data_IF_824826292741
#
_entry.id   IF_824826292741
#
_cell.length_a   1.000
_cell.length_b   1.000
_cell.length_c   1.000
_cell.angle_alpha   90.00
_cell.angle_beta   90.00
_cell.angle_gamma   90.00
#
_symmetry.space_group_name_H-M   'P 1'
#
loop_
_entity.id
_entity.type
_entity.pdbx_description
1 polymer ?
#
# COMPACT_ATOMS: atom_id res chain seq x y z
N UNK A 1 -18.05 6.54 -4.16
CA UNK A 1 -17.12 7.37 -3.77
C UNK A 1 -16.17 8.24 -4.77
N UNK A 2 -15.72 9.88 -5.22
CA UNK A 2 -14.85 9.90 -5.78
C UNK A 2 -13.93 11.49 -5.72
N UNK A 3 -12.90 11.07 -5.31
CA UNK A 3 -11.80 12.43 -4.87
C UNK A 3 -10.80 12.50 -5.61
N UNK A 4 -10.27 13.39 -6.13
CA UNK A 4 -9.34 13.87 -6.85
C UNK A 4 -7.49 13.43 -5.91
N UNK A 5 -6.34 12.96 -6.19
CA UNK A 5 -5.72 12.76 -5.74
C UNK A 5 -4.71 13.63 -5.05
N UNK A 6 -5.44 14.62 -5.08
CA UNK A 6 -4.51 15.85 -4.43
C UNK A 6 -5.65 16.62 -3.30
N UNK A 7 -6.88 15.91 -3.28
CA UNK A 7 -7.20 16.36 -2.52
C UNK A 7 -7.92 15.15 -1.35
N UNK A 8 -6.76 13.76 -1.51
CA UNK A 8 -7.04 12.65 -0.73
C UNK A 8 -6.21 13.42 1.01
N UNK A 9 -6.55 13.29 2.00
CA UNK A 9 -5.82 13.64 2.72
C UNK A 9 -4.56 12.51 3.25
N UNK A 10 -3.02 13.50 3.47
CA UNK A 10 -2.02 13.10 3.66
C UNK A 10 -1.64 12.80 5.33
N UNK A 11 -1.75 11.05 5.00
CA UNK A 11 -1.48 10.49 6.39
C UNK A 11 0.15 10.63 7.19
N UNK A 12 0.69 10.27 6.23
CA UNK A 12 2.21 10.39 6.48
C UNK A 12 2.77 11.20 5.20
N UNK A 13 3.89 12.14 6.07
CA UNK A 13 4.83 13.09 5.15
C UNK A 13 5.57 13.41 5.77
N UNK A 14 7.30 12.54 5.02
CA UNK A 14 8.48 11.83 5.68
C UNK A 14 9.32 11.99 4.38
N UNK A 15 10.54 12.37 4.64
CA UNK A 15 11.58 12.06 3.54
C UNK A 15 11.30 10.81 3.24
N UNK A 16 11.18 10.69 1.76
CA UNK A 16 11.25 9.90 1.15
C UNK A 16 9.56 9.08 0.81
N UNK A 17 9.04 9.14 1.56
CA UNK A 17 7.58 8.39 1.55
C UNK A 17 6.46 9.76 1.85
N UNK A 18 5.29 9.70 0.89
CA UNK A 18 4.12 10.58 0.87
C UNK A 18 2.73 9.36 0.84
N UNK A 19 2.14 9.43 1.91
CA UNK A 19 1.25 8.33 1.84
C UNK A 19 -0.55 8.97 2.31
N UNK A 20 -0.91 9.08 1.11
CA UNK A 20 -2.10 9.11 1.22
C UNK A 20 -3.53 8.45 1.09
N UNK A 21 -4.53 8.37 1.89
CA UNK A 21 -5.06 7.50 2.30
C UNK A 21 -6.70 8.37 2.50
N UNK A 22 -7.71 7.68 1.86
CA UNK A 22 -9.46 8.34 2.38
C UNK A 22 -10.16 6.62 2.97
N UNK A 23 -9.85 6.98 4.45
CA UNK A 23 -10.57 5.81 4.94
C UNK A 23 -12.45 5.37 4.73
N UNK A 24 -12.85 4.70 4.78
CA UNK A 24 -14.09 4.01 4.40
C UNK A 24 -14.70 4.76 2.79
N UNK A 25 -13.72 4.34 2.06
CA UNK A 25 -14.17 4.83 0.28
C UNK A 25 -14.85 4.26 -0.36
N UNK A 26 -15.20 2.63 -0.02
CA UNK A 26 -16.40 2.31 -0.49
C UNK A 26 -17.04 1.19 0.51
N UNK A 27 -17.35 0.38 0.32
CA UNK A 27 -17.62 -0.97 0.82
C UNK A 27 -17.37 -2.15 -0.11
N UNK A 28 -16.73 -3.22 -0.06
CA UNK A 28 -16.45 -4.31 -0.60
C UNK A 28 -16.82 -5.23 -0.14
N UNK A 29 -18.54 -6.09 -0.11
CA UNK A 29 -19.41 -7.06 0.17
C UNK A 29 -18.44 -8.36 0.78
N UNK A 30 -18.46 -8.95 1.83
CA UNK A 30 -17.73 -9.98 2.21
C UNK A 30 -16.38 -9.63 2.99
N UNK A 31 -16.09 -8.36 2.87
CA UNK A 31 -14.10 -7.67 3.04
C UNK A 31 -14.31 -6.78 4.10
N UNK A 32 -15.96 -5.73 3.81
CA UNK A 32 -16.47 -4.66 4.78
C UNK A 32 -15.49 -3.59 3.95
N UNK A 33 -15.02 -2.61 4.67
CA UNK A 33 -14.88 -1.15 3.92
C UNK A 33 -13.23 -1.48 3.60
N UNK A 34 -13.28 -0.17 2.21
CA UNK A 34 -12.26 -0.23 1.78
C UNK A 34 -11.42 0.91 2.21
N UNK A 35 -10.39 0.85 2.30
CA UNK A 35 -9.48 2.02 2.03
C UNK A 35 -9.08 2.56 0.74
N UNK A 36 -9.02 3.68 0.29
CA UNK A 36 -8.20 3.81 -0.96
C UNK A 36 -7.01 4.76 -1.03
N UNK A 37 -6.09 4.49 -1.15
CA UNK A 37 -4.64 5.23 -1.07
C UNK A 37 -3.67 5.61 -2.40
N UNK A 38 -2.91 6.51 -2.67
CA UNK A 38 -1.93 7.39 -3.28
C UNK A 38 -1.23 7.26 -2.74
N UNK A 39 -0.09 6.20 -2.93
CA UNK A 39 1.38 6.25 -2.05
C UNK A 39 2.40 6.67 -3.19
N UNK A 40 3.35 7.26 -2.69
CA UNK A 40 5.05 8.09 -3.66
C UNK A 40 5.67 7.55 -2.28
N UNK A 41 7.16 6.68 -2.85
CA UNK A 41 8.16 6.13 -2.41
C UNK A 41 9.17 6.76 -2.99
N UNK A 42 10.19 7.04 -2.43
CA UNK A 42 11.70 7.06 -3.07
C UNK A 42 12.30 5.95 -3.55
N UNK A 43 13.30 6.09 -4.35
CA UNK A 43 14.03 4.96 -4.28
C UNK A 43 14.71 3.87 -3.40
N UNK A 44 14.68 2.72 -2.66
CA UNK A 44 15.27 2.65 -1.76
C UNK A 44 14.16 2.35 0.06
N UNK A 45 13.04 3.13 -0.44
CA UNK A 45 11.87 3.49 0.99
C UNK A 45 11.96 2.05 1.38
N UNK A 46 12.62 1.64 1.93
CA UNK A 46 11.65 0.55 2.91
C UNK A 46 10.57 1.35 3.92
N UNK A 47 9.70 0.36 3.98
CA UNK A 47 8.71 0.28 4.86
C UNK A 47 8.22 -0.52 5.93
N UNK A 48 9.00 -1.65 6.06
CA UNK A 48 9.15 -3.08 6.62
C UNK A 48 8.70 -2.59 8.28
N UNK A 49 9.35 -1.47 8.87
CA UNK A 49 9.27 -0.94 9.87
C UNK A 49 7.86 -0.17 10.83
N UNK A 50 7.05 0.24 9.78
CA UNK A 50 5.81 0.43 10.10
C UNK A 50 5.24 -0.44 10.72
N UNK A 51 5.67 -1.79 10.22
CA UNK A 51 4.17 -2.90 10.22
C UNK A 51 4.80 -3.29 11.59
N UNK A 52 6.03 -3.26 12.22
CA UNK A 52 6.54 -3.92 12.94
C UNK A 52 5.61 -3.62 14.81
N UNK A 53 5.43 -4.91 15.22
CA UNK A 53 4.10 -5.05 16.45
C UNK A 53 3.20 -5.56 16.11
N UNK A 54 2.96 -5.49 14.19
CA UNK A 54 1.66 -5.90 13.89
C UNK A 54 1.72 -7.94 14.00
N UNK A 55 0.80 -8.47 13.77
CA UNK A 55 0.60 -9.84 14.03
C UNK A 55 1.56 -10.45 12.43
N UNK A 56 2.48 -11.15 12.71
CA UNK A 56 3.66 -11.81 12.13
C UNK A 56 3.98 -10.24 10.93
N UNK A 57 4.21 -9.00 11.31
CA UNK A 57 4.83 -7.54 11.72
C UNK A 57 4.47 -7.89 10.07
N UNK A 58 3.33 -8.31 9.61
CA UNK A 58 2.74 -7.73 8.37
C UNK A 58 1.18 -6.60 8.61
N UNK A 59 0.78 -6.54 7.46
CA UNK A 59 -0.80 -6.37 6.91
C UNK A 59 -1.26 -6.70 6.85
N UNK A 60 -2.66 -7.52 7.70
CA UNK A 60 -3.42 -8.61 7.24
C UNK A 60 -4.28 -8.09 6.30
N UNK A 61 -4.54 -6.91 6.11
CA UNK A 61 -5.09 -6.23 4.85
C UNK A 61 -5.18 -6.73 3.35
N UNK A 62 -6.10 -7.51 2.75
CA UNK A 62 -5.66 -7.45 1.23
C UNK A 62 -5.18 -6.50 0.43
N UNK A 63 -4.28 -6.55 -0.21
CA UNK A 63 -4.21 -4.95 -1.17
C UNK A 63 -4.18 -5.37 -2.48
N UNK A 64 -4.95 -4.37 -3.11
CA UNK A 64 -5.50 -4.20 -4.65
C UNK A 64 -4.30 -2.95 -5.30
N UNK A 65 -3.53 -3.29 -6.21
CA UNK A 65 -2.44 -1.63 -6.46
C UNK A 65 -2.44 -2.04 -8.12
N UNK A 66 -2.32 -0.38 -8.40
CA UNK A 66 -1.39 -0.53 -9.86
C UNK A 66 -0.90 0.52 -9.43
N UNK A 67 0.66 0.21 -10.12
CA UNK A 67 2.06 0.97 -10.13
C UNK A 67 1.70 2.08 -11.07
N UNK A 68 1.66 3.31 -10.84
CA UNK A 68 1.80 4.81 -11.90
C UNK A 68 3.01 4.64 -12.67
N UNK A 69 4.49 4.63 -11.04
CA UNK A 69 5.60 5.06 -11.93
C UNK A 69 6.70 3.94 -11.14
N UNK A 70 7.82 4.02 -12.06
CA UNK A 70 8.79 2.98 -11.43
C UNK A 70 8.04 1.50 -10.68
N UNK A 71 9.25 1.56 -9.43
CA UNK A 71 8.59 0.13 -9.55
C UNK A 71 8.43 -0.25 -7.94
N UNK A 72 7.57 -1.13 -7.65
CA UNK A 72 7.84 -1.75 -5.87
C UNK A 72 7.57 -2.87 -5.61
N UNK A 73 8.51 -3.53 -4.31
CA UNK A 73 8.51 -4.92 -4.34
C UNK A 73 7.34 -5.13 -2.70
N UNK A 74 6.58 -6.39 -3.32
CA UNK A 74 6.10 -6.60 -1.88
C UNK A 74 6.78 -7.67 -1.43
N UNK A 75 6.81 -8.11 0.06
CA UNK A 75 7.62 -8.96 0.81
C UNK A 75 6.54 -9.95 1.26
N UNK A 76 6.07 -10.66 1.45
CA UNK A 76 5.17 -12.15 1.85
C UNK A 76 5.52 -12.49 3.31
N UNK A 77 5.35 -12.76 3.76
CA UNK A 77 5.15 -13.51 5.05
C UNK A 77 5.84 -14.86 5.11
N UNK A 78 5.46 -15.67 4.21
CA UNK A 78 6.51 -16.67 3.29
C UNK A 78 7.90 -16.37 2.80
N UNK A 79 8.67 -14.95 2.70
CA UNK A 79 9.74 -14.57 2.46
C UNK A 79 9.86 -14.49 1.39
N UNK A 80 8.74 -14.94 0.16
CA UNK A 80 8.81 -14.61 -1.47
C UNK A 80 8.62 -13.30 -1.93
N UNK A 81 9.35 -12.56 -2.42
CA UNK A 81 8.84 -11.19 -3.07
C UNK A 81 8.96 -10.82 -4.35
N UNK A 82 7.81 -10.33 -4.40
CA UNK A 82 7.28 -9.84 -6.01
C UNK A 82 7.13 -8.57 -6.23
N UNK A 83 8.02 -8.02 -7.20
CA UNK A 83 8.23 -6.38 -7.57
C UNK A 83 7.42 -6.33 -8.75
N UNK A 84 6.48 -5.55 -8.61
CA UNK A 84 5.69 -5.06 -9.73
C UNK A 84 5.64 -3.61 -10.05
N UNK A 85 5.97 -3.46 -11.67
CA UNK A 85 6.57 -1.93 -11.97
C UNK A 85 5.93 -1.08 -13.12
N UNK A 86 5.92 0.28 -13.67
CA UNK A 86 4.74 0.82 -14.17
C UNK A 86 4.07 0.06 -15.05
N UNK A 87 2.78 -0.16 -15.03
CA UNK A 87 1.65 -0.53 -15.77
C UNK A 87 0.78 -1.55 -15.09
N UNK A 88 1.66 -1.91 -14.26
CA UNK A 88 1.37 -4.01 -13.78
C UNK A 88 -0.13 -3.11 -12.87
N UNK A 89 -0.67 -4.15 -12.40
CA UNK A 89 -2.12 -4.47 -11.57
C UNK A 89 -0.97 -5.82 -10.86
N UNK A 90 -1.76 -5.26 -9.51
CA UNK A 90 -0.76 -6.45 -8.15
C UNK A 90 -2.40 -6.73 -7.11
N UNK A 91 -2.14 -7.91 -6.52
CA UNK A 91 -2.77 -8.32 -5.75
C UNK A 91 -2.15 -8.93 -4.65
N UNK A 92 -1.63 -8.46 -3.16
CA UNK A 92 -1.52 -9.19 -2.49
C UNK A 92 -1.92 -9.30 -0.95
N UNK A 93 -1.84 -10.66 -0.32
CA UNK A 93 -2.21 -10.92 0.92
C UNK A 93 -0.91 -11.22 1.78
N UNK A 94 -1.26 -10.20 3.31
CA UNK A 94 -0.02 -10.13 4.39
C UNK A 94 1.18 -9.88 3.46
N UNK A 95 1.16 -8.42 3.45
CA UNK A 95 2.18 -7.70 3.31
C UNK A 95 3.42 -6.77 4.02
N UNK A 96 4.49 -7.00 3.54
CA UNK A 96 5.73 -6.55 3.52
C UNK A 96 5.95 -5.40 2.74
N UNK A 97 6.28 -4.02 2.47
CA UNK A 97 6.64 -3.15 1.30
C UNK A 97 8.23 -2.75 1.35
N UNK A 98 8.23 -2.77 0.81
CA UNK A 98 10.24 -2.67 0.43
C UNK A 98 10.38 -1.97 -0.84
#
# INVERSE_FOLDING_TARGET
MRIAKDDIPVRIDVPGAKARQQAEFGDVTGYGKMGAEYFSFGAGTDITELLHGLEGDACQSPHWGYVVKGAIKALYTGGEGKTSRAGDLFFASGILVT
#
